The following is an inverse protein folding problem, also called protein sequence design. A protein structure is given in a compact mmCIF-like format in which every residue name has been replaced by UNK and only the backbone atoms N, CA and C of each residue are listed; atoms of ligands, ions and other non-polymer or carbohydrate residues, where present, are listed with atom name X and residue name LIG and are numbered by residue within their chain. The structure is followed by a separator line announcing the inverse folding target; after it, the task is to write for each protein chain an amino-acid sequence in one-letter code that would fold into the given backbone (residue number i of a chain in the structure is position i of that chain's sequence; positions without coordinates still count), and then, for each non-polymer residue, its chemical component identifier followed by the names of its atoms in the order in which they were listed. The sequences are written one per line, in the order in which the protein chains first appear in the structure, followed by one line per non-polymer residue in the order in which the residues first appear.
data_IF_309070851156
#
_entry.id   IF_309070851156
#
_cell.length_a   1.000
_cell.length_b   1.000
_cell.length_c   1.000
_cell.angle_alpha   90.00
_cell.angle_beta   90.00
_cell.angle_gamma   90.00
#
_symmetry.space_group_name_H-M   'P 1'
#
loop_
_entity.id
_entity.type
_entity.pdbx_description
1 polymer ?
#
# COMPACT_ATOMS: atom_id res chain seq x y z
N UNK A 1 -17.33 19.26 -13.81
CA UNK A 1 -17.45 17.86 -14.45
C UNK A 1 -19.30 18.40 -14.34
N UNK A 2 -19.41 18.53 -15.82
CA UNK A 2 -20.80 19.04 -16.03
C UNK A 2 -21.80 18.29 -16.66
N UNK A 3 -23.02 17.83 -16.31
CA UNK A 3 -23.69 16.32 -16.49
C UNK A 3 -24.43 17.26 -17.01
N UNK A 4 -24.62 17.42 -18.28
CA UNK A 4 -25.14 18.09 -19.53
C UNK A 4 -26.74 17.04 -19.37
N UNK A 5 -27.75 17.02 -19.09
CA UNK A 5 -29.10 16.31 -19.36
C UNK A 5 -29.58 17.31 -19.95
N UNK A 6 -30.18 17.53 -21.55
CA UNK A 6 -31.10 18.21 -22.29
C UNK A 6 -31.94 17.39 -22.42
N UNK A 7 -33.15 18.21 -22.50
CA UNK A 7 -34.56 17.35 -22.46
C UNK A 7 -35.68 18.35 -23.15
N UNK A 8 -36.53 17.67 -23.80
CA UNK A 8 -37.65 18.68 -23.87
C UNK A 8 -39.03 17.59 -23.90
N UNK A 9 -39.44 17.71 -22.93
CA UNK A 9 -40.98 17.42 -22.84
C UNK A 9 -42.33 18.15 -23.22
N UNK A 10 -43.12 17.45 -24.38
CA UNK A 10 -44.34 18.39 -24.87
C UNK A 10 -44.89 18.35 -23.70
N UNK A 11 -46.09 19.27 -23.23
CA UNK A 11 -46.95 19.80 -22.80
C UNK A 11 -48.42 19.52 -23.28
N UNK A 12 -48.97 18.17 -23.23
CA UNK A 12 -50.13 17.97 -23.88
C UNK A 12 -51.16 18.27 -23.30
N UNK A 13 -51.79 19.47 -23.97
CA UNK A 13 -52.84 20.09 -23.06
C UNK A 13 -54.07 20.11 -23.84
N UNK A 14 -55.58 20.14 -23.48
CA UNK A 14 -56.46 20.41 -24.79
C UNK A 14 -57.48 21.12 -23.41
N UNK A 15 -58.55 22.01 -24.36
CA UNK A 15 -59.60 22.73 -24.04
C UNK A 15 -60.83 22.73 -25.09
N UNK A 16 -62.08 22.77 -24.26
CA UNK A 16 -63.04 22.40 -25.14
C UNK A 16 -63.09 23.81 -25.92
N UNK A 17 -63.04 24.57 -26.00
CA UNK A 17 -63.72 26.09 -26.41
C UNK A 17 -62.49 27.37 -26.78
N UNK A 18 -61.28 26.57 -26.29
CA UNK A 18 -60.22 27.44 -26.62
C UNK A 18 -59.36 26.99 -27.73
N UNK A 19 -58.42 27.28 -28.41
CA UNK A 19 -57.04 26.72 -29.32
C UNK A 19 -56.22 27.12 -28.81
N UNK A 20 -56.38 28.22 -28.09
CA UNK A 20 -54.78 29.17 -27.71
C UNK A 20 -54.43 29.24 -25.94
N UNK A 21 -53.89 27.77 -25.92
CA UNK A 21 -53.53 27.32 -24.06
C UNK A 21 -51.98 27.68 -24.62
N UNK A 22 -51.97 28.47 -23.36
CA UNK A 22 -50.67 28.91 -22.76
C UNK A 22 -50.00 28.40 -21.52
N UNK A 23 -49.22 27.35 -21.73
CA UNK A 23 -48.32 26.70 -20.49
C UNK A 23 -47.08 27.75 -20.03
N UNK A 24 -47.46 28.03 -18.71
CA UNK A 24 -46.69 29.31 -18.18
C UNK A 24 -46.11 28.10 -16.60
N UNK A 25 -44.96 28.87 -16.41
CA UNK A 25 -44.78 28.34 -14.83
C UNK A 25 -45.95 29.52 -13.84
N UNK A 26 -45.78 29.06 -12.73
CA UNK A 26 -46.40 30.19 -11.84
C UNK A 26 -45.96 31.19 -11.23
N UNK A 27 -46.55 32.55 -10.75
CA UNK A 27 -45.74 33.27 -10.01
C UNK A 27 -45.12 33.05 -8.87
N UNK A 28 -45.61 31.86 -8.16
CA UNK A 28 -45.29 31.59 -6.87
C UNK A 28 -44.17 30.34 -6.93
N UNK A 29 -44.03 30.08 -8.04
CA UNK A 29 -43.26 28.73 -8.67
C UNK A 29 -41.57 29.05 -8.61
N UNK A 30 -40.91 28.20 -7.50
CA UNK A 30 -39.64 28.20 -7.43
C UNK A 30 -38.87 27.09 -8.79
N UNK A 31 -38.51 28.06 -9.97
CA UNK A 31 -38.37 27.33 -11.07
C UNK A 31 -37.02 27.39 -11.02
N UNK A 32 -36.27 26.14 -11.15
CA UNK A 32 -34.38 26.16 -11.45
C UNK A 32 -34.04 26.81 -12.65
N UNK A 33 -32.95 27.99 -12.72
CA UNK A 33 -32.69 28.85 -13.64
C UNK A 33 -32.70 27.81 -15.11
N UNK A 34 -32.07 26.51 -14.66
CA UNK A 34 -31.59 25.90 -16.06
C UNK A 34 -33.13 25.11 -16.95
N UNK A 35 -34.47 25.57 -16.54
CA UNK A 35 -35.75 24.72 -16.81
C UNK A 35 -36.41 26.27 -17.74
N UNK A 36 -36.77 26.18 -18.74
CA UNK A 36 -37.69 26.72 -19.63
C UNK A 36 -38.82 26.03 -20.09
N UNK A 37 -39.99 27.00 -20.61
CA UNK A 37 -40.96 26.47 -21.11
C UNK A 37 -40.87 27.14 -22.47
N UNK A 38 -40.68 26.53 -23.51
CA UNK A 38 -40.94 27.21 -25.00
C UNK A 38 -41.83 26.29 -25.64
N UNK A 39 -42.62 27.10 -26.36
CA UNK A 39 -43.90 26.64 -27.50
C UNK A 39 -44.45 25.41 -26.69
N UNK A 40 -44.66 25.34 -25.38
CA UNK A 40 -45.71 24.51 -24.69
C UNK A 40 -44.25 23.11 -24.74
N UNK A 41 -43.36 23.40 -24.18
CA UNK A 41 -42.59 22.48 -24.22
C UNK A 41 -42.09 22.74 -22.96
N UNK A 42 -41.72 22.14 -22.15
CA UNK A 42 -40.76 21.80 -21.09
C UNK A 42 -39.17 22.02 -21.30
N UNK A 43 -38.12 22.54 -21.21
CA UNK A 43 -36.84 22.31 -21.63
C UNK A 43 -35.68 22.70 -20.64
N UNK A 44 -34.57 21.97 -20.79
CA UNK A 44 -33.90 22.33 -19.46
C UNK A 44 -32.51 21.67 -20.09
N UNK A 45 -31.53 22.18 -19.92
CA UNK A 45 -30.09 21.51 -19.50
C UNK A 45 -29.53 21.84 -18.22
N UNK A 46 -29.51 20.35 -17.57
CA UNK A 46 -29.13 20.65 -15.77
C UNK A 46 -27.58 20.03 -15.76
N UNK A 47 -26.82 20.70 -14.86
CA UNK A 47 -25.80 20.11 -14.07
C UNK A 47 -26.28 19.24 -12.69
N UNK A 48 -27.12 19.72 -12.05
CA UNK A 48 -27.45 19.10 -10.71
C UNK A 48 -29.05 17.92 -10.91
N UNK A 49 -28.18 16.99 -10.20
CA UNK A 49 -29.06 15.91 -9.61
C UNK A 49 -30.33 16.60 -8.60
N UNK A 50 -31.46 15.62 -8.16
CA UNK A 50 -32.52 15.92 -7.37
C UNK A 50 -33.81 15.87 -7.81
N UNK A 51 -34.54 16.35 -7.11
CA UNK A 51 -36.45 16.44 -7.03
C UNK A 51 -36.49 17.49 -7.38
N UNK A 52 -37.05 18.51 -8.29
CA UNK A 52 -37.37 19.46 -8.28
C UNK A 52 -39.27 19.65 -8.71
N UNK A 53 -39.77 19.94 -8.40
CA UNK A 53 -41.22 19.96 -8.57
C UNK A 53 -41.21 21.27 -8.92
N UNK A 54 -41.90 21.55 -10.15
CA UNK A 54 -42.47 22.63 -10.70
C UNK A 54 -43.97 22.68 -10.68
N UNK A 55 -44.59 24.11 -10.47
CA UNK A 55 -46.21 24.21 -10.80
C UNK A 55 -46.00 25.12 -11.74
N UNK A 56 -46.72 23.92 -12.47
CA UNK A 56 -47.42 24.90 -13.93
C UNK A 56 -48.58 25.61 -13.71
N UNK A 57 -48.71 26.82 -14.79
CA UNK A 57 -50.24 27.31 -14.85
C UNK A 57 -50.39 26.53 -16.19
N UNK A 58 -51.67 26.51 -16.78
CA UNK A 58 -52.65 26.69 -17.70
C UNK A 58 -53.74 27.35 -18.56
N UNK A 59 -53.31 28.61 -18.95
CA UNK A 59 -54.30 29.50 -19.11
C UNK A 59 -54.95 29.32 -20.77
N UNK A 60 -56.31 29.77 -20.67
CA UNK A 60 -57.03 30.53 -22.24
C UNK A 60 -57.06 31.84 -22.24
N UNK A 61 -56.87 32.81 -20.96
CA UNK A 61 -56.38 34.11 -21.30
C UNK A 61 -57.92 34.47 -20.70
N UNK A 62 -58.88 33.88 -20.48
CA UNK A 62 -59.69 34.61 -19.19
C UNK A 62 -59.80 33.20 -17.80
N UNK A 63 -59.78 32.22 -18.44
CA UNK A 63 -59.44 31.19 -16.78
C UNK A 63 -58.06 30.56 -16.58
N UNK A 64 -57.76 30.56 -15.68
CA UNK A 64 -56.29 29.65 -15.19
C UNK A 64 -56.32 28.46 -13.87
N UNK A 65 -55.43 27.31 -14.36
CA UNK A 65 -55.48 26.14 -13.93
C UNK A 65 -54.29 25.94 -13.51
N UNK A 66 -53.84 25.53 -12.52
CA UNK A 66 -52.80 24.78 -11.53
C UNK A 66 -52.30 23.91 -11.16
N UNK A 67 -51.30 23.20 -11.52
CA UNK A 67 -50.59 21.69 -11.47
C UNK A 67 -49.20 21.60 -11.37
N UNK A 68 -49.19 20.81 -10.14
CA UNK A 68 -47.65 20.30 -9.90
C UNK A 68 -46.77 19.14 -11.19
N UNK A 69 -45.94 19.86 -11.58
CA UNK A 69 -45.33 18.94 -12.40
C UNK A 69 -43.53 18.27 -11.59
N UNK A 70 -43.58 16.86 -11.35
CA UNK A 70 -42.58 16.79 -10.43
C UNK A 70 -41.48 16.36 -11.84
N UNK A 71 -39.91 16.96 -11.49
CA UNK A 71 -39.12 17.03 -12.21
C UNK A 71 -38.17 16.23 -11.54
N UNK A 72 -37.55 14.79 -11.88
CA UNK A 72 -36.33 14.32 -11.45
C UNK A 72 -35.43 14.21 -12.32
N UNK A 73 -34.16 14.94 -11.85
CA UNK A 73 -32.74 14.75 -12.51
C UNK A 73 -31.90 13.43 -12.34
N UNK A 74 -32.13 12.31 -12.59
CA UNK A 74 -31.32 11.45 -12.22
C UNK A 74 -29.91 11.12 -12.99
N UNK A 75 -28.97 10.47 -12.58
CA UNK A 75 -27.57 9.98 -13.23
C UNK A 75 -27.60 8.54 -13.65
N UNK A 76 -27.98 8.37 -14.74
CA UNK A 76 -27.95 7.16 -15.38
C UNK A 76 -26.40 6.24 -16.17
N UNK A 77 -25.74 7.04 -15.69
CA UNK A 77 -23.93 6.38 -15.28
C UNK A 77 -23.24 6.36 -13.85
N UNK A 78 -23.10 5.13 -13.82
CA UNK A 78 -22.41 4.89 -12.97
C UNK A 78 -21.36 6.36 -12.65
N UNK A 79 -21.06 7.20 -10.62
CA UNK A 79 -20.49 7.72 -10.84
C UNK A 79 -19.41 6.86 -10.03
N UNK A 80 -18.01 7.31 -9.94
CA UNK A 80 -16.88 6.96 -9.31
C UNK A 80 -16.65 7.91 -8.31
N UNK A 81 -16.69 7.38 -6.86
CA UNK A 81 -16.34 8.18 -5.85
C UNK A 81 -15.42 8.44 -5.35
N UNK A 82 -14.65 7.41 -5.32
CA UNK A 82 -13.14 7.23 -5.09
C UNK A 82 -12.25 5.87 -5.36
N UNK A 83 -11.42 5.91 -5.66
CA UNK A 83 -10.13 5.01 -5.72
C UNK A 83 -9.16 4.86 -4.38
N UNK A 84 -9.08 3.90 -3.93
CA UNK A 84 -8.29 3.96 -2.74
C UNK A 84 -7.50 2.44 -2.40
N UNK A 85 -6.58 2.93 -2.05
CA UNK A 85 -4.87 1.29 -1.85
C UNK A 85 -5.74 0.68 -0.74
N UNK A 86 -5.96 -0.71 -1.39
CA UNK A 86 -6.39 -1.62 -0.11
C UNK A 86 -5.13 -1.31 1.30
N UNK A 87 -5.54 -1.41 2.56
CA UNK A 87 -4.70 -1.45 3.34
C UNK A 87 -4.26 -2.67 3.91
N UNK A 88 -2.33 -2.56 4.26
CA UNK A 88 -2.14 -3.80 4.77
C UNK A 88 -1.96 -5.00 3.30
N UNK A 89 -2.01 -4.82 2.24
CA UNK A 89 -1.49 -5.64 1.50
C UNK A 89 0.28 -5.01 0.56
N UNK A 90 0.10 -6.08 0.27
CA UNK A 90 1.48 -6.43 -1.14
C UNK A 90 1.26 -5.36 -2.14
N UNK A 91 0.21 -4.52 -2.32
CA UNK A 91 0.05 -3.64 -3.14
C UNK A 91 -0.25 -4.35 -4.71
N UNK A 92 -0.60 -3.42 -5.35
CA UNK A 92 -1.01 -4.15 -6.75
C UNK A 92 -2.27 -3.86 -7.26
N UNK A 93 -3.29 -3.64 -5.80
CA UNK A 93 -4.71 -3.90 -5.83
C UNK A 93 -5.06 -2.36 -5.34
N UNK A 94 -6.99 -1.67 -5.78
CA UNK A 94 -7.37 -0.79 -5.29
C UNK A 94 -8.77 -0.98 -4.85
N UNK A 95 -9.59 -0.69 -4.36
CA UNK A 95 -10.99 -0.25 -3.78
C UNK A 95 -11.48 0.82 -5.17
N UNK A 96 -12.64 0.12 -6.04
CA UNK A 96 -12.76 1.32 -6.79
C UNK A 96 -14.13 1.56 -5.95
N UNK A 97 -14.68 2.44 -5.68
CA UNK A 97 -15.77 2.93 -5.19
C UNK A 97 -16.54 3.95 -5.61
N UNK A 98 -18.21 3.18 -6.01
CA UNK A 98 -18.89 4.49 -7.13
C UNK A 98 -20.42 3.91 -6.51
N UNK A 99 -21.39 5.27 -7.31
CA UNK A 99 -22.51 5.05 -7.22
C UNK A 99 -23.55 4.49 -8.37
N UNK A 100 -24.45 3.92 -8.29
CA UNK A 100 -24.91 3.18 -9.03
C UNK A 100 -25.70 3.38 -10.08
N UNK A 101 -26.11 3.30 -11.12
CA UNK A 101 -26.71 3.63 -12.39
C UNK A 101 -28.06 3.77 -11.91
N UNK A 102 -28.73 4.87 -12.39
CA UNK A 102 -29.89 5.17 -12.23
C UNK A 102 -31.29 3.73 -12.71
N UNK A 103 -30.77 2.92 -13.41
CA UNK A 103 -31.54 1.79 -14.11
C UNK A 103 -30.84 0.91 -13.42
N UNK A 104 -30.21 0.79 -12.48
CA UNK A 104 -30.05 -0.53 -11.52
C UNK A 104 -30.80 -0.28 -10.23
N UNK A 105 -32.06 -0.12 -10.58
CA UNK A 105 -33.43 -0.80 -9.44
C UNK A 105 -33.95 -1.64 -9.06
N UNK A 106 -33.67 -2.90 -9.19
CA UNK A 106 -33.95 -4.23 -8.33
C UNK A 106 -32.88 -5.31 -9.39
N UNK A 107 -33.40 -6.40 -8.54
CA UNK A 107 -32.29 -7.72 -8.39
C UNK A 107 -32.61 -8.33 -9.74
N UNK A 108 -32.40 -7.91 -11.28
CA UNK A 108 -32.47 -7.89 -12.03
C UNK A 108 -31.06 -8.51 -12.41
N UNK A 109 -31.03 -10.44 -12.88
CA UNK A 109 -29.70 -11.43 -12.78
C UNK A 109 -28.93 -10.60 -13.94
N UNK A 110 -29.68 -10.15 -14.85
CA UNK A 110 -28.75 -9.61 -16.55
C UNK A 110 -27.98 -8.59 -16.19
N UNK A 111 -28.39 -7.98 -15.44
CA UNK A 111 -27.74 -6.37 -15.36
C UNK A 111 -26.33 -6.58 -14.47
N UNK A 112 -25.95 -5.68 -14.98
CA UNK A 112 -23.97 -6.23 -14.31
C UNK A 112 -23.24 -4.55 -14.32
N UNK A 113 -22.33 -4.61 -13.46
CA UNK A 113 -21.12 -3.93 -13.85
C UNK A 113 -19.89 -4.60 -14.01
N UNK A 114 -18.83 -3.78 -14.97
CA UNK A 114 -17.68 -4.00 -15.72
C UNK A 114 -16.94 -2.71 -15.39
N UNK A 115 -15.45 -3.39 -14.13
CA UNK A 115 -14.53 -1.90 -14.17
C UNK A 115 -13.58 -2.76 -15.21
N UNK A 116 -12.94 -1.49 -15.88
CA UNK A 116 -11.84 -1.58 -17.05
C UNK A 116 -10.56 -0.46 -16.78
N UNK A 117 -9.76 -0.73 -16.73
CA UNK A 117 -8.42 -0.72 -16.49
C UNK A 117 -7.63 -0.01 -18.31
N UNK A 118 -7.50 1.12 -18.10
CA UNK A 118 -6.74 2.10 -18.97
C UNK A 118 -5.55 1.16 -19.18
N UNK A 119 -4.85 0.43 -20.16
CA UNK A 119 -3.59 -0.52 -20.57
C UNK A 119 -3.00 0.10 -21.83
N UNK A 120 -1.98 -0.07 -21.68
CA UNK A 120 -1.24 0.34 -23.31
C UNK A 120 -0.18 -1.26 -23.76
N UNK A 121 -1.32 -1.63 -24.67
CA UNK A 121 -0.57 -2.94 -25.36
C UNK A 121 -0.28 -3.13 -27.15
N UNK A 122 0.88 -3.21 -26.92
CA UNK A 122 1.27 -3.32 -28.40
C UNK A 122 1.72 -1.64 -28.81
N UNK A 123 2.06 -0.50 -27.99
CA UNK A 123 1.97 0.43 -27.86
C UNK A 123 0.41 1.43 -28.07
N UNK A 124 -0.81 0.83 -28.13
CA UNK A 124 -2.15 1.11 -28.25
C UNK A 124 -2.80 1.61 -27.14
N UNK A 125 -3.53 1.99 -26.86
CA UNK A 125 -4.29 2.34 -25.58
C UNK A 125 -5.73 1.70 -25.92
N UNK A 126 -5.29 0.49 -24.74
CA UNK A 126 -7.05 -0.71 -24.63
C UNK A 126 -7.25 -0.28 -23.05
N UNK A 127 -9.15 -0.50 -23.55
CA UNK A 127 -9.50 -0.57 -22.28
C UNK A 127 -9.74 -2.32 -21.99
N UNK A 128 -8.99 -2.79 -21.01
CA UNK A 128 -9.03 -3.96 -19.79
C UNK A 128 -10.36 -4.38 -18.82
N UNK A 129 -10.96 -5.36 -19.36
CA UNK A 129 -11.79 -5.85 -17.73
C UNK A 129 -11.06 -6.47 -16.76
N UNK A 130 -10.92 -5.81 -15.82
CA UNK A 130 -9.96 -6.17 -14.53
C UNK A 130 -10.73 -6.84 -12.97
N UNK A 131 -12.39 -6.04 -13.54
CA UNK A 131 -13.39 -6.82 -12.63
C UNK A 131 -14.96 -7.03 -13.37
N UNK A 132 -15.88 -7.46 -12.50
CA UNK A 132 -17.06 -7.41 -12.67
C UNK A 132 -18.30 -8.47 -11.73
N UNK A 133 -19.09 -7.72 -11.59
CA UNK A 133 -20.17 -8.05 -10.38
C UNK A 133 -21.67 -7.92 -11.42
N UNK A 134 -22.68 -8.71 -10.60
CA UNK A 134 -24.01 -8.30 -10.76
C UNK A 134 -24.46 -6.86 -10.19
N UNK A 135 -25.15 -5.99 -11.08
CA UNK A 135 -26.06 -4.72 -10.49
C UNK A 135 -27.28 -5.73 -9.50
N UNK A 136 -27.16 -5.41 -8.15
CA UNK A 136 -28.41 -6.15 -7.14
C UNK A 136 -29.53 -4.36 -6.97
N UNK A 137 -29.16 -3.56 -7.10
CA UNK A 137 -29.94 -2.02 -6.15
C UNK A 137 -29.68 -1.83 -5.48
N UNK A 138 -27.93 -1.68 -4.97
CA UNK A 138 -27.64 -1.30 -3.81
C UNK A 138 -27.36 0.38 -4.50
N UNK A 139 -27.28 1.30 -4.03
CA UNK A 139 -26.69 2.52 -3.85
C UNK A 139 -25.19 2.55 -4.21
N UNK A 140 -24.48 1.80 -4.07
CA UNK A 140 -23.26 1.90 -4.00
C UNK A 140 -22.32 0.35 -4.10
N UNK A 141 -20.98 0.70 -4.40
CA UNK A 141 -20.50 -0.16 -4.63
C UNK A 141 -19.11 -0.38 -4.41
N UNK A 142 -18.55 -1.65 -4.53
CA UNK A 142 -17.06 -1.51 -4.00
C UNK A 142 -16.30 -2.56 -4.76
N UNK A 143 -15.72 -2.40 -5.70
CA UNK A 143 -14.79 -3.63 -5.83
C UNK A 143 -12.82 -3.31 -5.79
N UNK A 144 -12.44 -4.71 -5.87
CA UNK A 144 -11.28 -4.71 -5.30
C UNK A 144 -10.56 -4.79 -6.98
N UNK A 145 -9.67 -4.22 -7.63
CA UNK A 145 -9.04 -4.56 -8.76
C UNK A 145 -7.81 -4.20 -9.40
N UNK A 146 -6.99 -5.16 -9.79
CA UNK A 146 -5.61 -4.95 -9.82
C UNK A 146 -5.34 -3.46 -10.43
N UNK A 147 -4.23 -2.82 -9.64
CA UNK A 147 -3.78 -1.35 -10.99
C UNK A 147 -2.17 -2.08 -11.95
N UNK A 148 -1.89 -0.86 -12.68
CA UNK A 148 -0.82 -1.34 -13.43
C UNK A 148 0.96 -1.54 -12.56
N UNK A 149 0.88 -0.77 -11.07
CA UNK A 149 2.28 -0.25 -10.62
C UNK A 149 1.77 -0.12 -9.48
N UNK A 150 2.40 -0.26 -8.39
CA UNK A 150 2.17 0.82 -7.09
C UNK A 150 2.90 1.99 -7.46
N UNK A 151 2.82 2.97 -6.23
CA UNK A 151 3.17 4.29 -6.09
C UNK A 151 4.63 4.13 -5.45
N UNK A 152 5.51 4.86 -5.94
CA UNK A 152 6.98 4.57 -4.95
C UNK A 152 7.45 6.21 -5.00
N UNK A 153 8.57 6.30 -4.40
CA UNK A 153 9.38 7.57 -3.90
C UNK A 153 9.48 8.17 -5.76
N UNK A 154 10.14 7.20 -6.87
CA UNK A 154 10.36 7.14 -8.22
C UNK A 154 8.99 7.66 -8.70
N UNK A 155 7.80 7.17 -9.07
CA UNK A 155 6.51 6.58 -9.77
C UNK A 155 5.42 6.67 -8.76
N UNK A 156 4.95 7.72 -9.60
CA UNK A 156 3.10 8.17 -8.46
C UNK A 156 2.09 6.68 -8.82
N UNK A 157 2.42 5.94 -9.15
CA UNK A 157 1.45 4.79 -9.44
C UNK A 157 0.55 4.83 -10.32
N UNK A 158 0.07 6.22 -11.10
CA UNK A 158 -1.10 6.38 -10.97
C UNK A 158 -2.01 5.35 -12.60
N UNK A 159 -2.84 4.91 -11.95
CA UNK A 159 -3.71 4.10 -13.34
C UNK A 159 -5.35 4.66 -13.28
N UNK A 160 -5.54 4.54 -14.67
CA UNK A 160 -6.90 5.01 -15.04
C UNK A 160 -8.20 3.93 -15.28
N UNK A 161 -9.00 4.15 -14.51
CA UNK A 161 -10.27 3.13 -14.34
C UNK A 161 -11.51 3.96 -14.89
N UNK A 162 -12.56 3.28 -15.22
CA UNK A 162 -13.72 3.50 -15.49
C UNK A 162 -14.59 2.07 -15.40
N UNK A 163 -16.14 2.73 -14.96
CA UNK A 163 -17.30 1.49 -14.84
C UNK A 163 -18.18 1.31 -16.10
N UNK A 164 -18.36 0.58 -16.23
CA UNK A 164 -19.33 -0.22 -17.21
C UNK A 164 -20.39 0.06 -16.65
N UNK A 165 -21.73 0.40 -16.83
CA UNK A 165 -22.76 -0.01 -16.08
C UNK A 165 -23.68 -1.01 -17.38
N UNK A 166 -23.84 -2.26 -17.32
CA UNK A 166 -24.50 -2.90 -18.54
C UNK A 166 -26.14 -3.20 -18.13
N UNK A 167 -27.01 -2.69 -18.31
CA UNK A 167 -28.59 -2.26 -18.10
C UNK A 167 -29.23 -2.80 -19.22
N UNK A 168 -30.57 -3.34 -18.75
CA UNK A 168 -31.68 -3.56 -19.63
C UNK A 168 -31.74 -2.05 -20.95
N UNK A 169 -31.72 -1.06 -20.22
CA UNK A 169 -31.95 -0.09 -21.32
C UNK A 169 -30.65 0.39 -21.73
N UNK A 170 -29.28 -0.19 -21.73
CA UNK A 170 -28.31 0.23 -22.26
C UNK A 170 -27.26 0.04 -21.64
N UNK A 171 -25.95 0.36 -22.07
CA UNK A 171 -24.28 0.52 -21.85
C UNK A 171 -24.20 1.71 -21.59
N UNK A 172 -23.65 2.41 -20.21
CA UNK A 172 -23.34 3.58 -19.90
C UNK A 172 -21.87 3.53 -19.26
N UNK A 173 -21.15 4.05 -19.16
CA UNK A 173 -19.97 4.53 -18.96
C UNK A 173 -19.60 5.52 -17.75
N UNK A 174 -18.96 5.11 -16.93
CA UNK A 174 -18.72 6.29 -15.86
C UNK A 174 -17.51 7.61 -16.75
N UNK A 175 -17.17 8.66 -15.82
CA UNK A 175 -16.25 9.25 -16.69
C UNK A 175 -14.98 8.68 -15.64
N UNK A 176 -13.94 8.78 -16.47
CA UNK A 176 -12.82 8.01 -16.04
C UNK A 176 -12.02 8.55 -14.82
N UNK A 177 -11.55 7.88 -13.96
CA UNK A 177 -11.02 8.41 -12.55
C UNK A 177 -9.28 7.51 -12.46
N UNK A 178 -8.62 8.64 -11.83
CA UNK A 178 -7.26 8.19 -11.46
C UNK A 178 -6.98 7.04 -9.57
N UNK A 179 -6.46 6.28 -9.85
CA UNK A 179 -5.81 5.86 -8.64
C UNK A 179 -4.36 5.17 -8.89
N UNK A 180 -4.11 4.86 -7.45
CA UNK A 180 -2.85 3.91 -7.22
C UNK A 180 -2.92 3.10 -6.01
N UNK A 181 -2.15 2.07 -5.89
CA UNK A 181 -1.88 1.40 -4.85
C UNK A 181 -0.43 1.46 -4.20
N UNK A 182 -0.04 1.16 -3.51
CA UNK A 182 0.90 1.39 -2.22
C UNK A 182 1.02 -0.38 -2.08
N UNK A 183 2.10 -0.89 -1.97
CA UNK A 183 2.55 -1.86 -1.47
C UNK A 183 2.73 -1.41 0.34
N UNK A 184 2.15 -1.66 1.52
CA UNK A 184 2.39 -1.30 2.71
C UNK A 184 2.93 -2.49 3.94
N UNK A 185 3.12 -3.33 3.46
CA UNK A 185 3.45 -4.43 3.94
C UNK A 185 4.80 -4.71 4.03
N UNK A 186 5.35 -4.48 5.53
CA UNK A 186 7.06 -4.64 5.82
C UNK A 186 7.33 -6.05 5.44
N UNK A 187 8.62 -6.52 5.02
CA UNK A 187 9.12 -7.58 5.23
C UNK A 187 9.37 -7.92 6.23
N UNK A 188 9.58 -9.55 6.40
CA UNK A 188 10.39 -10.15 7.87
C UNK A 188 11.30 -9.79 8.68
N UNK A 189 11.43 -9.95 9.43
CA UNK A 189 12.97 -9.47 10.23
C UNK A 189 13.67 -10.21 10.03
N UNK A 190 15.10 -9.85 9.54
CA UNK A 190 16.09 -10.84 9.55
C UNK A 190 16.17 -11.27 10.63
N UNK A 191 16.31 -12.74 10.35
CA UNK A 191 16.57 -13.79 11.33
C UNK A 191 18.24 -14.27 11.44
N UNK A 192 18.98 -15.16 12.50
CA UNK A 192 19.95 -15.58 12.33
C UNK A 192 21.26 -14.65 12.46
N UNK A 193 21.33 -13.63 13.11
CA UNK A 193 22.74 -12.70 12.52
C UNK A 193 23.31 -13.23 13.49
N UNK A 194 24.67 -13.76 13.40
CA UNK A 194 25.93 -13.72 14.06
C UNK A 194 26.99 -12.83 13.50
N UNK A 195 27.67 -13.02 14.57
CA UNK A 195 29.05 -11.86 14.37
C UNK A 195 30.53 -12.99 14.31
N UNK A 196 31.24 -13.48 13.78
CA UNK A 196 32.58 -14.06 13.76
C UNK A 196 33.93 -13.13 13.45
N UNK A 197 34.76 -12.67 14.76
CA UNK A 197 35.80 -12.36 14.75
C UNK A 197 36.64 -13.10 13.70
N UNK A 198 37.16 -12.83 12.87
CA UNK A 198 38.43 -13.57 11.99
C UNK A 198 39.56 -12.63 11.55
N UNK A 199 40.95 -12.74 12.07
CA UNK A 199 41.59 -11.60 12.49
C UNK A 199 41.32 -10.25 12.87
N UNK A 200 41.65 -9.46 11.69
CA UNK A 200 41.23 -8.15 11.40
C UNK A 200 39.95 -7.67 11.04
N UNK A 201 38.63 -8.79 10.79
CA UNK A 201 37.56 -8.72 10.32
C UNK A 201 36.62 -9.13 11.08
N UNK A 202 35.34 -8.39 11.43
CA UNK A 202 34.35 -9.03 12.11
C UNK A 202 33.46 -9.65 10.15
N UNK A 203 32.99 -11.04 10.84
CA UNK A 203 32.20 -11.94 9.26
C UNK A 203 30.84 -11.66 10.20
N UNK A 204 29.79 -11.20 9.16
CA UNK A 204 28.71 -11.47 9.41
C UNK A 204 27.88 -11.87 8.35
N UNK A 205 27.26 -13.40 9.52
CA UNK A 205 26.66 -13.64 8.47
C UNK A 205 24.94 -13.87 9.04
N UNK A 206 23.41 -14.28 8.33
CA UNK A 206 22.19 -14.58 8.90
C UNK A 206 21.69 -14.87 7.85
N UNK A 207 20.57 -15.14 7.92
CA UNK A 207 19.71 -16.22 7.11
C UNK A 207 18.94 -15.39 6.00
N UNK A 208 18.67 -15.76 4.65
CA UNK A 208 18.44 -14.61 3.76
C UNK A 208 16.33 -14.66 3.77
N UNK A 209 16.21 -13.41 3.18
CA UNK A 209 15.07 -13.30 3.33
C UNK A 209 14.27 -14.09 2.32
N UNK A 210 12.90 -14.57 2.73
CA UNK A 210 11.95 -15.25 2.30
C UNK A 210 10.75 -14.56 1.67
N UNK A 211 10.64 -13.15 1.75
CA UNK A 211 9.78 -12.75 1.02
C UNK A 211 9.79 -12.54 -0.52
N UNK A 212 9.17 -12.53 -1.38
CA UNK A 212 9.31 -12.33 -2.87
C UNK A 212 9.57 -10.97 -3.31
N UNK A 213 9.16 -10.30 -2.45
CA UNK A 213 9.63 -8.51 -3.02
C UNK A 213 10.53 -7.85 -2.01
N UNK A 214 11.33 -8.36 -1.27
CA UNK A 214 12.90 -8.06 -0.76
C UNK A 214 13.68 -7.77 -1.53
N UNK A 215 14.19 -6.61 -1.18
CA UNK A 215 14.78 -5.69 -2.03
C UNK A 215 16.84 -5.47 -1.58
N UNK A 216 16.78 -5.10 -0.39
CA UNK A 216 18.21 -4.95 0.43
C UNK A 216 18.01 -5.40 1.72
N UNK A 217 19.45 -5.83 2.52
CA UNK A 217 19.55 -6.00 3.89
C UNK A 217 20.35 -4.44 4.39
N UNK A 218 19.95 -3.23 5.45
CA UNK A 218 20.57 -2.66 6.20
C UNK A 218 21.26 -3.16 7.20
N UNK A 219 22.43 -2.99 7.61
CA UNK A 219 23.68 -3.48 8.97
C UNK A 219 23.80 -1.48 8.89
N UNK A 220 23.14 -1.87 10.30
CA UNK A 220 23.13 -0.52 11.63
C UNK A 220 24.74 -1.05 12.22
N UNK A 221 25.91 -0.28 12.16
CA UNK A 221 27.04 -0.61 12.94
C UNK A 221 27.17 0.33 14.41
N UNK A 222 27.58 0.01 15.20
CA UNK A 222 27.54 1.17 15.91
C UNK A 222 28.21 0.80 17.39
N UNK A 223 29.58 2.03 18.12
CA UNK A 223 29.97 1.65 19.20
C UNK A 223 29.10 1.70 20.63
N UNK A 224 27.77 2.25 20.62
CA UNK A 224 26.69 2.67 21.32
C UNK A 224 25.66 1.40 21.09
N UNK A 225 25.69 0.74 21.72
CA UNK A 225 24.34 -0.87 22.26
C UNK A 225 23.10 0.12 21.30
N UNK A 226 22.88 1.22 22.05
CA UNK A 226 21.84 2.22 21.45
C UNK A 226 21.69 2.87 20.44
N UNK A 227 22.44 2.56 19.72
CA UNK A 227 22.54 2.81 18.29
C UNK A 227 22.07 4.65 17.97
N UNK A 228 22.57 5.40 18.67
CA UNK A 228 22.23 6.77 18.83
C UNK A 228 22.77 7.27 17.64
N UNK A 229 23.86 7.05 16.63
CA UNK A 229 24.69 7.50 15.46
C UNK A 229 24.99 6.02 14.86
N UNK A 230 24.48 5.43 14.38
CA UNK A 230 25.34 4.08 13.54
C UNK A 230 25.43 4.47 12.11
N UNK A 231 26.30 3.57 12.06
CA UNK A 231 26.97 3.53 10.31
C UNK A 231 26.06 2.74 9.89
N UNK A 232 25.59 3.39 8.25
CA UNK A 232 24.50 2.37 7.70
C UNK A 232 24.93 1.76 6.65
N UNK A 233 25.09 0.73 6.70
CA UNK A 233 25.30 -0.20 5.50
C UNK A 233 24.78 -0.94 4.32
N UNK A 234 24.42 -0.83 3.19
CA UNK A 234 23.16 -1.58 2.75
C UNK A 234 23.61 -2.91 1.77
N UNK A 235 23.50 -4.07 1.89
CA UNK A 235 23.71 -4.81 0.70
C UNK A 235 22.81 -6.23 0.56
N UNK A 236 23.14 -6.35 0.19
CA UNK A 236 21.75 -7.71 -0.56
C UNK A 236 22.27 -9.51 -0.29
N UNK A 237 23.31 -9.56 0.01
CA UNK A 237 23.80 -11.04 -0.14
C UNK A 237 23.35 -10.91 1.68
N UNK A 238 23.56 -12.14 2.10
CA UNK A 238 23.54 -12.23 3.75
C UNK A 238 24.69 -12.64 4.55
N UNK A 239 25.72 -11.86 4.46
CA UNK A 239 26.77 -11.79 4.64
C UNK A 239 27.35 -10.67 4.25
N UNK A 240 28.42 -9.89 5.35
CA UNK A 240 29.08 -9.20 4.88
C UNK A 240 30.82 -9.44 5.99
N UNK A 241 31.67 -8.92 5.30
CA UNK A 241 32.75 -8.59 5.95
C UNK A 241 33.63 -7.08 6.33
N UNK A 242 33.34 -7.14 7.77
CA UNK A 242 33.62 -5.55 8.17
C UNK A 242 34.96 -5.50 8.92
N UNK A 243 35.85 -4.72 8.11
CA UNK A 243 37.28 -4.19 8.44
C UNK A 243 37.47 -3.35 9.58
N UNK A 244 37.16 -3.85 10.71
CA UNK A 244 37.65 -3.13 12.13
C UNK A 244 39.02 -2.88 12.54
N UNK A 245 39.34 -1.71 12.76
CA UNK A 245 40.83 -1.40 13.11
C UNK A 245 41.15 -1.17 14.52
N UNK A 246 40.48 -0.86 15.15
CA UNK A 246 40.39 -0.54 16.81
C UNK A 246 40.71 -1.84 17.82
N UNK A 247 41.66 -2.55 18.20
CA UNK A 247 41.55 -3.25 18.81
C UNK A 247 41.25 -2.99 20.42
N UNK A 248 40.03 -4.21 21.36
CA UNK A 248 39.61 -3.74 22.26
C UNK A 248 38.78 -2.79 21.99
N UNK A 249 37.80 -2.27 20.85
CA UNK A 249 36.59 -1.73 20.72
C UNK A 249 35.62 -2.31 20.53
N UNK A 250 34.39 -2.72 20.95
CA UNK A 250 33.39 -3.65 21.14
C UNK A 250 32.98 -2.80 20.15
N UNK A 251 32.32 -3.36 18.76
CA UNK A 251 31.32 -3.30 17.72
C UNK A 251 29.56 -3.66 17.71
N UNK A 252 28.76 -2.90 17.53
CA UNK A 252 27.51 -3.60 17.97
C UNK A 252 26.38 -4.09 16.29
N UNK A 253 26.07 -4.39 16.12
CA UNK A 253 25.25 -5.01 14.59
C UNK A 253 24.06 -4.86 15.33
N UNK A 254 22.92 -4.32 13.82
CA UNK A 254 21.93 -5.21 13.99
C UNK A 254 21.35 -4.70 12.59
N UNK A 255 20.35 -5.50 11.74
CA UNK A 255 19.77 -5.65 10.23
C UNK A 255 18.38 -5.57 10.51
N UNK A 256 18.27 -4.76 9.32
CA UNK A 256 16.82 -4.62 8.83
C UNK A 256 16.71 -5.22 7.25
N UNK A 257 15.16 -5.76 6.77
CA UNK A 257 15.28 -6.24 5.76
C UNK A 257 14.34 -4.57 4.78
N UNK A 258 14.25 -4.53 3.58
CA UNK A 258 14.03 -3.62 2.93
C UNK A 258 13.33 -4.18 1.54
N UNK A 259 12.20 -4.00 1.51
CA UNK A 259 11.58 -4.48 0.09
C UNK A 259 11.43 -3.52 -1.21
N UNK A 260 10.83 -3.75 -1.85
CA UNK A 260 10.89 -3.03 -3.70
C UNK A 260 9.83 -1.12 -3.47
N UNK A 261 9.26 -1.60 -2.65
CA UNK A 261 8.24 -0.72 -2.21
C UNK A 261 9.32 0.59 -1.02
N UNK A 262 10.35 0.31 -0.27
CA UNK A 262 10.79 0.91 0.11
C UNK A 262 10.76 0.21 1.96
N UNK A 263 9.63 -0.40 2.08
CA UNK A 263 9.46 -0.51 3.80
C UNK A 263 10.30 -1.22 4.41
N UNK A 264 10.33 -0.90 5.74
CA UNK A 264 11.19 -1.43 6.05
C UNK A 264 11.06 -2.71 7.10
N UNK A 265 11.62 -3.54 7.90
CA UNK A 265 11.28 -4.54 8.89
C UNK A 265 11.52 -3.87 10.04
N UNK A 266 10.93 -4.20 11.26
CA UNK A 266 11.69 -4.38 12.45
C UNK A 266 13.19 -4.84 12.57
N UNK A 267 14.08 -4.10 13.44
CA UNK A 267 15.47 -4.89 13.61
C UNK A 267 15.49 -6.49 14.14
N UNK A 268 16.62 -6.62 13.94
CA UNK A 268 17.03 -8.14 14.19
C UNK A 268 17.29 -8.26 15.66
N UNK A 269 17.71 -9.13 16.07
CA UNK A 269 18.65 -9.54 17.59
C UNK A 269 20.13 -8.66 17.36
N UNK A 270 20.46 -7.81 18.18
CA UNK A 270 21.89 -7.40 18.28
C UNK A 270 23.36 -8.49 18.65
N UNK A 271 23.60 -8.11 18.06
CA UNK A 271 25.31 -8.92 18.04
C UNK A 271 26.44 -8.12 17.94
N UNK A 272 26.78 -8.48 19.00
CA UNK A 272 28.58 -7.53 19.03
C UNK A 272 29.75 -8.01 18.74
N UNK A 273 30.64 -7.39 18.56
CA UNK A 273 31.95 -8.19 18.12
C UNK A 273 32.83 -7.14 18.62
N UNK A 274 34.19 -7.80 19.11
CA UNK A 274 35.39 -7.39 19.74
C UNK A 274 36.86 -8.13 19.12
N UNK A 275 36.87 -6.71 18.82
CA UNK A 275 38.59 -6.96 17.85
C UNK A 275 39.55 -7.29 19.52
N UNK A 276 40.32 -8.78 19.76
CA UNK A 276 40.98 -8.38 20.47
C UNK A 276 42.11 -8.24 20.65
N UNK A 277 43.19 -7.67 21.19
CA UNK A 277 44.75 -7.89 20.36
C UNK A 277 44.94 -9.42 20.18
N UNK A 278 45.31 -9.98 18.99
CA UNK A 278 46.51 -10.86 18.67
C UNK A 278 47.63 -10.36 19.43
N UNK A 279 47.50 -11.03 20.92
CA UNK A 279 49.01 -10.88 21.35
C UNK A 279 50.18 -11.39 20.31
N UNK A 280 50.60 -10.29 19.72
CA UNK A 280 51.52 -10.81 18.91
C UNK A 280 53.19 -11.81 19.36
N UNK A 281 52.13 -12.72 19.45
CA UNK A 281 53.02 -14.30 19.73
C UNK A 281 54.06 -13.73 20.39
N UNK A 282 54.39 -12.63 21.40
CA UNK A 282 56.18 -12.45 21.94
C UNK A 282 55.75 -14.24 22.49
N UNK A 283 56.36 -15.20 22.09
CA UNK A 283 56.72 -16.15 22.96
C UNK A 283 57.32 -15.40 24.24
N UNK A 284 57.07 -16.25 24.96
CA UNK A 284 57.61 -16.35 26.74
C UNK A 284 58.54 -16.14 26.85
N UNK A 285 59.72 -15.14 27.44
CA UNK A 285 60.71 -15.36 27.27
C UNK A 285 61.43 -16.25 28.11
N UNK A 286 61.02 -16.72 29.17
CA UNK A 286 61.32 -17.48 30.29
C UNK A 286 60.41 -18.50 30.50
N UNK A 287 60.85 -20.24 31.04
CA UNK A 287 59.81 -21.16 30.93
C UNK A 287 59.33 -20.59 32.63
N UNK A 288 57.97 -20.53 32.42
CA UNK A 288 56.84 -20.65 33.69
C UNK A 288 56.08 -21.71 33.55
N UNK A 289 55.80 -22.28 35.04
CA UNK A 289 54.78 -22.72 35.39
C UNK A 289 53.89 -22.52 35.99
N UNK A 290 52.60 -21.83 35.76
CA UNK A 290 51.58 -21.12 36.84
C UNK A 290 51.21 -21.94 37.93
N UNK A 291 50.25 -21.22 38.74
CA UNK A 291 49.65 -21.54 39.61
C UNK A 291 48.22 -22.34 38.71
N UNK A 292 47.94 -23.08 39.32
CA UNK A 292 46.69 -24.45 38.58
C UNK A 292 45.45 -23.11 39.62
N UNK A 293 44.49 -23.09 38.48
CA UNK A 293 43.25 -22.45 39.03
C UNK A 293 42.25 -23.21 38.51
N UNK A 294 40.81 -23.06 39.22
CA UNK A 294 40.74 -22.57 40.87
C UNK A 294 41.69 -23.73 41.53
N UNK A 295 41.98 -23.09 42.55
CA UNK A 295 43.13 -23.96 43.75
C UNK A 295 42.55 -23.28 45.15
N UNK A 296 41.30 -23.91 46.04
CA UNK A 296 41.70 -25.31 45.89
C UNK A 296 40.59 -25.75 44.40
N UNK A 297 40.43 -26.94 43.71
CA UNK A 297 39.43 -27.81 42.72
C UNK A 297 38.37 -28.42 42.78
N UNK A 298 37.76 -28.45 42.16
CA UNK A 298 36.40 -29.88 42.73
C UNK A 298 35.75 -29.82 41.21
N UNK A 299 36.22 -31.04 40.92
CA UNK A 299 36.98 -32.07 40.43
C UNK A 299 38.31 -31.78 39.43
N UNK A 300 38.06 -30.85 38.49
CA UNK A 300 38.53 -29.93 37.33
C UNK A 300 39.41 -28.74 38.08
N UNK A 301 40.86 -28.59 37.59
CA UNK A 301 41.72 -27.47 37.50
C UNK A 301 42.85 -27.14 36.54
N UNK A 302 42.94 -26.11 36.02
CA UNK A 302 43.42 -25.87 34.48
C UNK A 302 45.52 -25.44 35.82
N UNK A 303 46.39 -26.44 34.21
CA UNK A 303 47.45 -25.49 34.60
C UNK A 303 47.90 -25.17 33.08
N UNK A 304 48.40 -24.06 33.52
CA UNK A 304 49.44 -22.95 32.88
C UNK A 304 50.64 -23.37 32.44
N UNK A 305 51.35 -22.89 31.70
CA UNK A 305 52.62 -22.64 31.41
C UNK A 305 53.18 -22.27 29.74
N UNK A 306 53.81 -21.68 29.89
CA UNK A 306 54.86 -20.40 28.82
C UNK A 306 56.15 -21.24 28.49
N UNK A 307 55.87 -21.33 27.60
CA UNK A 307 57.05 -21.86 26.43
C UNK A 307 57.94 -21.15 25.92
N UNK A 308 59.35 -20.40 25.89
CA UNK A 308 59.85 -19.74 24.96
C UNK A 308 60.19 -20.16 23.51
N UNK A 309 60.39 -21.42 23.43
CA UNK A 309 60.81 -22.24 22.17
C UNK A 309 59.85 -23.37 22.14
N UNK A 310 59.91 -23.71 20.58
CA UNK A 310 59.24 -25.31 20.64
C UNK A 310 59.76 -26.35 21.81
N UNK A 311 59.12 -27.24 22.68
CA UNK A 311 60.06 -27.75 23.27
C UNK A 311 58.79 -29.04 23.48
N UNK A 312 59.18 -30.07 23.86
CA UNK A 312 58.47 -31.57 24.43
C UNK A 312 58.22 -30.90 25.54
N UNK A 313 56.83 -31.14 25.94
CA UNK A 313 56.75 -30.72 27.61
C UNK A 313 56.16 -32.13 28.17
N UNK A 314 56.83 -32.31 29.44
CA UNK A 314 56.59 -33.21 30.44
C UNK A 314 55.87 -32.44 31.63
N UNK A 315 54.77 -32.98 31.20
CA UNK A 315 54.13 -32.78 33.24
C UNK A 315 53.37 -34.19 34.49
N UNK A 316 54.64 -33.72 35.06
CA UNK A 316 54.79 -35.18 36.15
C UNK A 316 53.77 -34.06 37.73
N UNK A 317 52.92 -34.84 38.12
CA UNK A 317 52.21 -34.73 39.14
C UNK A 317 52.74 -35.77 40.57
N UNK A 318 53.23 -35.00 41.28
CA UNK A 318 53.65 -35.55 42.66
C UNK A 318 52.47 -35.12 44.14
N UNK A 319 52.44 -36.21 44.87
CA UNK A 319 51.68 -36.14 46.04
C UNK A 319 52.12 -35.00 47.11
N UNK A 320 52.06 -34.75 48.40
CA UNK A 320 53.03 -34.15 48.93
C UNK A 320 53.84 -35.41 49.94
N UNK A 321 54.28 -36.57 49.65
CA UNK A 321 54.96 -37.55 49.85
C UNK A 321 55.71 -37.57 48.38
N UNK A 322 55.54 -37.04 47.71
CA UNK A 322 56.45 -37.14 46.45
C UNK A 322 56.44 -38.29 45.71
N UNK A 323 55.25 -38.93 45.82
CA UNK A 323 54.79 -40.19 44.87
C UNK A 323 54.09 -39.64 43.88
N UNK A 324 54.60 -40.40 42.32
CA UNK A 324 53.59 -40.29 41.56
C UNK A 324 52.09 -40.92 41.23
#
# INVERSE_FOLDING_TARGET
IGLNLDFNLPVDVADIDSEDLIVAFSEDAEVPDWVTITNNALNGVSDTLGYFPLLLSLSDGDTSVMDTFDLNVENFKPVITSIEDVPNDQGGVVHINFDRSYFDQSNDTNQMYTILRHDIIDDEPEWVVVGSGGAIGDDHYTYEVSTLSDATDEDDGMTEFKVLASMNEGHYYSLPAMGYSVDNIAPGIPEGLMAVVVGDIVELSWEPSSDEDFQYFIIERSLDINFASPEIIEVVEPIYSDAISEVGQTNYYRLISVDHAGNRSGYSDIVEATLLSIDDGSLPSVFTLHQNHPNPFNPTTQIRYDLPNDAMVNITIYDMMGRM
#
